data_IF_378356245039
#
_entry.id   IF_378356245039
#
_cell.length_a   1.000
_cell.length_b   1.000
_cell.length_c   1.000
_cell.angle_alpha   90.00
_cell.angle_beta   90.00
_cell.angle_gamma   90.00
#
_symmetry.space_group_name_H-M   'P 1'
#
loop_
_entity.id
_entity.type
_entity.pdbx_description
1 polymer ?
#
# COMPACT_ATOMS: atom_id res chain seq x y z
N UNK A 1 0.26 17.96 -22.80
CA UNK A 1 0.73 17.14 -21.82
C UNK A 1 2.04 16.59 -21.40
N UNK A 2 2.57 17.25 -20.85
CA UNK A 2 3.90 16.90 -20.23
C UNK A 2 4.01 15.15 -19.62
N UNK A 3 4.33 14.51 -20.30
CA UNK A 3 4.52 13.14 -19.63
C UNK A 3 5.07 13.24 -18.19
N UNK A 4 3.85 12.95 -17.64
CA UNK A 4 4.60 13.00 -15.85
C UNK A 4 5.91 12.27 -15.65
N UNK A 5 7.13 12.56 -15.14
CA UNK A 5 8.42 11.70 -15.46
C UNK A 5 8.16 10.66 -14.25
N UNK A 6 8.43 9.42 -14.22
CA UNK A 6 8.67 8.59 -13.05
C UNK A 6 9.29 8.87 -12.19
N UNK A 7 8.82 8.56 -10.53
CA UNK A 7 9.70 8.52 -9.53
C UNK A 7 11.20 8.48 -10.05
N UNK A 8 11.36 7.31 -10.33
CA UNK A 8 12.74 7.29 -10.25
C UNK A 8 13.79 8.22 -11.24
N UNK A 9 12.67 8.46 -12.54
CA UNK A 9 13.70 9.54 -13.18
C UNK A 9 13.56 10.88 -12.43
N UNK A 10 12.62 11.17 -11.44
CA UNK A 10 13.01 12.66 -10.79
C UNK A 10 13.39 12.46 -9.68
N UNK A 11 13.68 11.35 -9.38
CA UNK A 11 15.02 11.25 -7.72
C UNK A 11 15.88 11.42 -8.59
N UNK A 12 16.48 10.74 -9.65
CA UNK A 12 17.81 10.66 -10.59
C UNK A 12 18.25 12.03 -10.69
N UNK A 13 16.98 12.89 -11.65
CA UNK A 13 17.37 14.33 -11.78
C UNK A 13 17.53 15.04 -10.57
N UNK A 14 16.70 14.71 -8.89
CA UNK A 14 17.21 15.46 -8.36
C UNK A 14 18.43 15.31 -7.61
N UNK A 15 19.35 14.05 -7.67
CA UNK A 15 20.35 13.52 -7.28
C UNK A 15 21.64 14.06 -8.59
N UNK A 16 21.52 14.10 -9.28
CA UNK A 16 22.19 14.97 -10.43
C UNK A 16 22.66 16.18 -10.03
N UNK A 17 21.56 17.11 -9.89
CA UNK A 17 21.18 18.14 -8.83
C UNK A 17 22.32 18.70 -7.70
N UNK A 18 22.61 17.63 -6.88
CA UNK A 18 23.22 17.66 -5.26
C UNK A 18 24.74 17.38 -5.45
N UNK A 19 25.58 18.82 -5.33
CA UNK A 19 27.03 18.68 -5.02
C UNK A 19 27.45 17.88 -4.60
N UNK A 20 26.49 16.91 -3.18
CA UNK A 20 27.37 16.10 -2.09
C UNK A 20 26.83 14.82 -2.79
N UNK A 21 26.54 14.35 -3.88
CA UNK A 21 26.29 13.05 -4.32
C UNK A 21 27.15 13.16 -5.22
N UNK A 22 27.51 11.77 -5.35
CA UNK A 22 28.48 11.05 -6.25
C UNK A 22 27.77 9.89 -6.74
N UNK A 23 27.78 9.64 -8.44
CA UNK A 23 27.27 8.36 -9.23
C UNK A 23 28.40 7.66 -8.99
N UNK A 24 28.07 5.99 -8.63
CA UNK A 24 29.19 5.01 -8.39
C UNK A 24 28.70 4.38 -10.37
N UNK A 25 27.39 3.40 -10.20
CA UNK A 25 27.12 2.86 -11.29
C UNK A 25 27.70 3.66 -12.88
N UNK A 26 28.27 2.83 -13.85
CA UNK A 26 28.51 3.69 -14.88
C UNK A 26 29.78 4.71 -14.90
N UNK A 27 30.50 5.08 -13.98
CA UNK A 27 31.35 5.74 -13.39
C UNK A 27 32.34 5.37 -12.76
N UNK A 28 32.45 4.17 -12.24
CA UNK A 28 33.65 3.29 -11.13
C UNK A 28 33.94 2.18 -11.96
N UNK A 29 35.17 1.69 -12.90
CA UNK A 29 35.61 1.01 -12.96
C UNK A 29 34.95 -0.91 -12.06
N UNK A 30 34.11 -1.53 -12.71
CA UNK A 30 33.59 -3.04 -11.92
C UNK A 30 34.07 -3.87 -11.95
N UNK A 31 35.03 -5.05 -10.53
CA UNK A 31 35.29 -6.07 -11.60
C UNK A 31 34.27 -7.23 -11.74
N UNK A 32 34.64 -7.72 -12.36
CA UNK A 32 33.35 -8.60 -13.28
C UNK A 32 32.74 -9.42 -12.00
N UNK A 33 31.24 -9.48 -12.62
CA UNK A 33 30.49 -10.25 -11.69
C UNK A 33 30.36 -9.60 -9.99
N UNK A 34 31.09 -8.12 -10.36
CA UNK A 34 31.29 -7.48 -8.85
C UNK A 34 29.84 -6.34 -9.09
N UNK A 35 28.38 -6.11 -8.45
CA UNK A 35 27.74 -5.17 -8.06
C UNK A 35 27.82 -4.42 -7.21
N UNK A 36 28.36 -3.26 -7.26
CA UNK A 36 28.19 -1.72 -6.40
C UNK A 36 26.68 -1.38 -6.26
N UNK A 37 27.24 -0.35 -5.61
CA UNK A 37 25.83 0.86 -5.03
C UNK A 37 25.55 1.98 -5.70
N UNK A 38 24.46 2.92 -6.32
CA UNK A 38 24.73 3.13 -7.05
C UNK A 38 25.40 5.07 -6.40
N UNK A 39 25.40 5.15 -5.82
CA UNK A 39 25.81 6.51 -5.54
C UNK A 39 26.54 6.91 -4.09
N UNK A 40 27.98 7.57 -4.05
CA UNK A 40 27.88 8.16 -2.34
C UNK A 40 27.22 9.43 -2.11
N UNK A 41 26.52 9.39 -1.10
CA UNK A 41 25.98 10.92 -0.58
C UNK A 41 26.99 11.50 0.83
N UNK A 42 26.27 12.80 0.73
CA UNK A 42 26.85 13.94 1.85
C UNK A 42 28.45 14.04 1.84
N UNK A 43 29.07 13.86 0.80
CA UNK A 43 30.50 14.32 0.66
C UNK A 43 31.16 12.60 0.80
N UNK A 44 30.71 11.82 0.03
CA UNK A 44 31.45 10.04 0.80
C UNK A 44 30.99 9.84 2.18
N UNK A 45 30.08 10.53 2.96
CA UNK A 45 29.99 9.82 4.42
C UNK A 45 28.61 9.06 4.14
N UNK A 46 28.17 8.23 3.37
CA UNK A 46 26.96 7.22 2.95
C UNK A 46 27.59 6.70 1.47
N UNK A 47 27.03 5.26 1.50
CA UNK A 47 27.00 4.85 0.31
C UNK A 47 25.31 4.48 0.28
N UNK A 48 24.68 4.63 -0.98
CA UNK A 48 23.51 4.84 -1.18
C UNK A 48 23.47 3.65 -2.17
N UNK A 49 22.16 2.57 -1.89
CA UNK A 49 21.67 1.75 -3.09
C UNK A 49 20.44 2.29 -3.41
N UNK A 50 19.98 2.59 -4.73
CA UNK A 50 18.33 3.05 -4.90
C UNK A 50 17.80 1.75 -5.54
N UNK A 51 16.86 1.59 -4.98
CA UNK A 51 15.47 0.49 -6.07
C UNK A 51 14.44 0.86 -5.66
N UNK A 52 13.83 0.47 -7.20
CA UNK A 52 12.47 1.39 -7.20
C UNK A 52 11.53 -0.14 -7.15
N UNK A 53 10.48 -0.09 -6.58
CA UNK A 53 9.65 -1.61 -6.14
C UNK A 53 8.24 -0.91 -7.74
N UNK A 54 8.54 -1.97 -8.56
CA UNK A 54 8.21 -1.99 -9.92
C UNK A 54 6.98 -3.18 -10.23
N UNK A 55 6.54 -3.76 -9.22
CA UNK A 55 5.83 -4.82 -9.60
C UNK A 55 4.88 -4.63 -8.25
N UNK A 56 3.72 -4.81 -8.62
CA UNK A 56 2.30 -4.51 -7.36
C UNK A 56 2.03 -6.52 -6.74
N UNK A 57 2.44 -7.09 -6.00
CA UNK A 57 1.75 -8.25 -5.80
C UNK A 57 0.74 -8.41 -5.46
N UNK A 58 -0.51 -8.00 -6.28
CA UNK A 58 -1.98 -7.62 -6.02
C UNK A 58 -2.38 -9.26 -6.78
N UNK A 59 -1.81 -10.05 -7.83
CA UNK A 59 -2.00 -11.02 -7.96
C UNK A 59 -2.04 -12.44 -7.16
N UNK A 60 -0.95 -12.20 -6.46
CA UNK A 60 -0.29 -13.00 -5.34
C UNK A 60 -1.12 -12.64 -4.08
N UNK A 61 -1.61 -11.68 -3.68
CA UNK A 61 -2.29 -11.53 -2.50
C UNK A 61 -3.92 -12.49 -2.81
N UNK A 62 -4.44 -11.83 -4.11
CA UNK A 62 -6.03 -12.65 -4.74
C UNK A 62 -5.76 -14.09 -4.28
N UNK A 63 -4.46 -14.72 -4.92
CA UNK A 63 -4.01 -15.93 -4.92
C UNK A 63 -4.21 -16.74 -3.94
N UNK A 64 -3.44 -15.86 -2.76
CA UNK A 64 -3.48 -16.61 -1.60
C UNK A 64 -4.78 -16.31 -0.90
N UNK A 65 -5.69 -15.18 -1.15
CA UNK A 65 -6.87 -15.46 -0.15
C UNK A 65 -7.93 -16.06 -1.10
N UNK A 66 -7.96 -16.40 -2.28
CA UNK A 66 -8.86 -17.43 -2.91
C UNK A 66 -9.65 -18.68 -1.55
N UNK A 67 -8.24 -19.61 -0.99
CA UNK A 67 -9.16 -20.59 -0.26
C UNK A 67 -9.61 -19.97 0.66
N UNK A 68 -9.64 -18.75 0.92
CA UNK A 68 -10.26 -18.29 2.59
C UNK A 68 -12.28 -17.82 1.85
N UNK A 69 -11.62 -16.80 0.72
CA UNK A 69 -12.57 -16.03 -0.13
C UNK A 69 -13.91 -17.21 -0.60
N UNK A 70 -13.14 -18.62 -0.89
CA UNK A 70 -14.01 -19.15 -0.95
C UNK A 70 -15.01 -20.66 0.24
N UNK A 71 -14.15 -19.84 1.19
CA UNK A 71 -14.69 -20.80 2.30
C UNK A 71 -16.11 -20.22 3.34
N UNK A 72 -17.07 -20.88 3.58
CA UNK A 72 -18.36 -21.36 4.36
C UNK A 72 -18.20 -19.74 5.31
N UNK A 73 -17.00 -19.21 5.61
CA UNK A 73 -16.55 -18.31 6.98
C UNK A 73 -16.64 -16.75 6.60
N UNK A 74 -15.81 -16.73 5.34
CA UNK A 74 -15.33 -15.40 4.57
C UNK A 74 -16.87 -14.54 4.01
N UNK A 75 -16.83 -13.35 4.43
CA UNK A 75 -18.48 -12.68 4.16
C UNK A 75 -18.42 -12.76 2.43
N UNK A 76 -19.11 -12.94 2.41
CA UNK A 76 -19.60 -13.09 0.50
C UNK A 76 -19.98 -11.03 0.30
N UNK A 77 -19.33 -10.28 -0.22
CA UNK A 77 -19.42 -9.21 -0.77
C UNK A 77 -19.14 -8.87 -2.01
N UNK A 78 -20.24 -8.62 -2.73
CA UNK A 78 -19.93 -7.82 -4.53
C UNK A 78 -19.57 -6.72 -4.28
N UNK A 79 -18.39 -6.57 -5.66
CA UNK A 79 -17.90 -5.54 -5.57
C UNK A 79 -16.29 -5.00 -5.73
N UNK A 80 -15.94 -3.87 -5.80
CA UNK A 80 -14.16 -4.21 -5.47
C UNK A 80 -14.03 -4.43 -4.06
N UNK A 81 -13.22 -5.50 -4.14
CA UNK A 81 -12.51 -5.84 -2.85
C UNK A 81 -11.56 -5.36 -2.20
N UNK A 82 -12.37 -4.54 -0.86
CA UNK A 82 -11.57 -4.36 0.33
C UNK A 82 -11.30 -5.72 1.34
N UNK A 83 -10.05 -6.00 0.67
CA UNK A 83 -9.46 -7.27 1.70
C UNK A 83 -9.49 -6.89 2.98
N UNK A 84 -8.96 -5.90 3.34
CA UNK A 84 -8.40 -5.75 4.81
C UNK A 84 -9.89 -5.60 5.90
N UNK A 85 -11.24 -5.01 5.03
CA UNK A 85 -12.14 -5.08 5.92
C UNK A 85 -12.96 -6.17 5.90
N UNK A 86 -12.66 -7.27 5.12
CA UNK A 86 -13.69 -8.17 4.87
C UNK A 86 -12.97 -9.66 5.77
N UNK A 87 -11.31 -9.61 6.04
CA UNK A 87 -10.64 -10.11 6.96
C UNK A 87 -10.79 -9.29 8.45
N UNK A 88 -11.45 -8.40 8.81
CA UNK A 88 -11.38 -8.17 9.94
C UNK A 88 -12.85 -8.78 10.62
N UNK A 89 -13.92 -8.76 9.92
CA UNK A 89 -14.76 -9.84 10.36
C UNK A 89 -14.88 -11.22 10.16
N UNK A 90 -13.54 -11.84 9.68
CA UNK A 90 -13.62 -13.35 9.54
C UNK A 90 -12.94 -13.65 10.40
N UNK A 91 -13.13 -15.53 11.63
CA UNK A 91 -12.75 -15.49 12.58
C UNK A 91 -11.35 -16.10 11.95
N UNK A 92 -10.26 -15.41 12.16
CA UNK A 92 -8.96 -16.02 11.89
C UNK A 92 -8.17 -15.35 10.87
N UNK A 93 -9.27 -14.58 10.71
CA UNK A 93 -8.71 -13.67 9.12
C UNK A 93 -7.69 -12.85 9.11
N UNK A 94 -7.44 -12.25 10.39
CA UNK A 94 -5.87 -11.08 10.89
C UNK A 94 -4.71 -12.24 10.16
N UNK A 95 -4.84 -13.99 10.86
CA UNK A 95 -3.82 -14.57 11.30
C UNK A 95 -3.09 -14.75 8.95
N UNK A 96 -4.37 -14.88 8.20
CA UNK A 96 -4.51 -15.37 7.11
C UNK A 96 -3.66 -14.05 6.35
N UNK A 97 -4.16 -13.41 6.07
CA UNK A 97 -3.84 -11.94 5.64
C UNK A 97 -2.71 -11.58 6.06
N UNK A 98 -1.94 -11.78 7.33
CA UNK A 98 -0.38 -11.86 8.09
C UNK A 98 0.41 -13.15 7.15
N UNK A 99 -0.60 -14.46 6.97
CA UNK A 99 0.50 -15.10 6.40
C UNK A 99 0.36 -14.77 4.44
N UNK A 100 -1.07 -14.04 3.71
CA UNK A 100 -0.90 -13.68 2.79
C UNK A 100 -0.07 -12.53 2.49
N UNK A 101 0.40 -11.20 2.87
CA UNK A 101 1.10 -10.22 3.01
C UNK A 101 2.40 -10.94 3.26
N UNK A 102 2.97 -11.96 4.29
CA UNK A 102 4.32 -12.29 4.41
C UNK A 102 5.03 -13.19 3.64
N UNK A 103 3.92 -13.94 2.50
CA UNK A 103 4.48 -13.81 1.17
C UNK A 103 4.20 -13.24 0.08
N UNK A 104 3.65 -12.17 0.02
CA UNK A 104 3.78 -11.03 -0.87
C UNK A 104 4.96 -10.11 -1.13
N UNK A 105 5.05 -9.89 0.45
CA UNK A 105 6.61 -8.77 0.39
C UNK A 105 7.64 -9.77 0.70
N UNK A 106 7.42 -11.24 0.43
CA UNK A 106 9.03 -12.13 0.05
C UNK A 106 10.45 -10.99 -1.30
N UNK A 107 9.31 -10.00 -1.66
CA UNK A 107 10.24 -8.98 -2.41
C UNK A 107 10.99 -8.06 -1.78
N UNK A 108 10.73 -7.48 -0.64
CA UNK A 108 11.21 -7.01 0.17
C UNK A 108 12.71 -7.55 0.73
N UNK A 109 12.65 -8.81 0.87
CA UNK A 109 13.97 -9.59 1.52
C UNK A 109 14.49 -9.66 0.50
N UNK A 110 14.33 -9.69 -0.85
CA UNK A 110 15.71 -9.51 -2.48
C UNK A 110 15.95 -8.34 -2.36
N UNK A 111 15.14 -7.61 -1.83
CA UNK A 111 15.47 -5.74 -2.60
C UNK A 111 16.75 -5.56 -1.21
N UNK A 112 16.26 -5.79 0.09
CA UNK A 112 17.26 -6.12 1.27
C UNK A 112 18.44 -6.83 1.12
N UNK A 113 18.71 -7.54 0.73
CA UNK A 113 19.84 -8.57 0.52
C UNK A 113 20.79 -8.34 -0.74
N UNK A 114 19.78 -7.63 -2.02
CA UNK A 114 20.89 -7.09 -3.04
C UNK A 114 21.22 -5.51 -2.55
N UNK A 115 20.69 -4.71 -1.70
CA UNK A 115 21.03 -3.26 -1.60
C UNK A 115 22.22 -4.17 -0.53
N UNK A 116 22.00 -4.92 0.51
CA UNK A 116 23.29 -5.56 1.41
C UNK A 116 24.53 -5.25 0.71
N UNK A 117 24.65 -6.73 0.13
CA UNK A 117 25.71 -7.10 -1.26
C UNK A 117 26.38 -5.69 -1.64
N UNK A 118 25.74 -4.90 -2.75
CA UNK A 118 25.74 -3.71 -3.26
C UNK A 118 26.14 -2.70 -2.29
N UNK A 119 26.03 -2.42 -1.54
CA UNK A 119 26.78 -1.10 -0.20
C UNK A 119 27.94 -2.33 0.21
N UNK A 120 28.04 -3.35 0.49
CA UNK A 120 29.61 -4.08 1.24
C UNK A 120 30.74 -4.25 0.15
N UNK A 121 29.96 -4.21 -1.19
CA UNK A 121 31.12 -4.38 -2.20
C UNK A 121 31.63 -3.00 -2.66
N UNK A 122 30.48 -2.10 -2.73
CA UNK A 122 31.22 -0.90 -2.49
C UNK A 122 31.90 -0.04 -1.45
N UNK A 123 31.87 -0.57 -0.58
CA UNK A 123 32.70 0.04 0.46
C UNK A 123 34.02 -1.02 0.67
N UNK A 124 34.30 -1.76 0.21
CA UNK A 124 35.45 -2.35 -0.22
C UNK A 124 36.02 -2.31 -1.49
N UNK A 125 35.42 -2.39 -2.60
CA UNK A 125 36.08 -1.90 -3.82
C UNK A 125 36.52 -0.21 -3.96
N UNK A 126 35.92 0.79 -3.41
CA UNK A 126 36.28 2.28 -2.81
C UNK A 126 37.15 2.32 -1.42
N UNK A 127 37.57 1.50 -1.34
CA UNK A 127 38.32 1.26 0.45
C UNK A 127 37.83 2.33 1.20
N UNK A 128 36.59 2.54 1.76
CA UNK A 128 36.07 3.29 2.39
C UNK A 128 36.17 2.76 3.99
N UNK A 129 35.64 3.84 4.83
CA UNK A 129 35.97 3.00 6.30
C UNK A 129 35.18 2.04 6.17
N UNK A 130 34.82 1.17 7.31
CA UNK A 130 33.60 0.27 7.37
C UNK A 130 32.88 0.68 8.25
N UNK A 131 32.89 1.85 9.07
CA UNK A 131 32.32 1.98 9.59
C UNK A 131 31.27 3.49 8.81
N UNK A 132 31.24 3.59 7.65
CA UNK A 132 30.50 4.49 6.62
C UNK A 132 29.05 3.99 7.03
N UNK A 133 28.31 4.35 6.91
CA UNK A 133 27.38 4.41 6.65
C UNK A 133 26.34 3.81 5.53
N UNK A 134 25.74 2.63 5.55
CA UNK A 134 24.68 2.31 4.03
C UNK A 134 23.52 2.73 4.10
N UNK A 135 22.95 3.38 3.20
CA UNK A 135 21.66 3.83 3.03
C UNK A 135 20.82 2.93 1.74
N UNK A 136 19.66 2.32 2.19
CA UNK A 136 18.88 1.64 0.82
C UNK A 136 17.87 2.95 0.77
N UNK A 137 17.81 3.88 -0.62
CA UNK A 137 16.89 4.47 -0.69
C UNK A 137 15.93 3.90 -1.48
N UNK A 138 14.69 3.48 -1.30
CA UNK A 138 13.52 2.45 -1.69
C UNK A 138 12.56 3.79 -2.04
N UNK A 139 11.81 3.65 -3.59
CA UNK A 139 10.82 4.49 -4.28
C UNK A 139 10.15 3.02 -4.19
N UNK A 140 8.73 3.43 -4.17
CA UNK A 140 7.45 2.96 -4.19
C UNK A 140 6.88 3.66 -5.38
N UNK A 141 6.61 2.97 -6.44
CA UNK A 141 6.20 3.72 -7.48
C UNK A 141 4.91 2.65 -7.93
N UNK A 142 4.38 1.66 -7.53
CA UNK A 142 3.70 1.09 -8.03
C UNK A 142 3.05 0.13 -7.45
N UNK A 143 3.60 0.14 -5.84
CA UNK A 143 2.77 -0.80 -4.75
C UNK A 143 1.57 -0.47 -4.27
N UNK A 144 0.24 -0.77 -4.09
CA UNK A 144 -0.98 -0.32 -4.01
C UNK A 144 -1.68 -1.10 -3.06
N UNK A 145 -1.37 -2.29 -3.74
CA UNK A 145 -1.73 -3.59 -3.16
C UNK A 145 -1.44 -3.67 -1.28
N UNK A 146 -0.43 -2.81 -1.07
CA UNK A 146 0.12 -2.96 0.54
C UNK A 146 0.02 -1.76 1.00
N UNK A 147 -1.04 -1.54 2.15
CA UNK A 147 -0.92 -0.28 2.91
C UNK A 147 0.49 0.04 3.42
N UNK A 148 0.38 1.18 3.01
CA UNK A 148 1.64 2.24 3.08
C UNK A 148 2.81 1.90 4.80
N UNK A 149 1.79 1.33 5.40
CA UNK A 149 2.60 1.60 7.06
C UNK A 149 3.14 0.05 6.91
N UNK A 150 2.04 -1.02 6.81
CA UNK A 150 2.65 -1.99 6.84
C UNK A 150 3.96 -3.19 5.53
N UNK A 151 3.76 -1.71 4.66
CA UNK A 151 5.00 -2.08 3.84
C UNK A 151 6.33 -1.64 4.59
N UNK A 152 5.99 0.13 5.39
CA UNK A 152 7.17 -0.19 6.44
C UNK A 152 7.08 -0.75 7.36
N UNK A 153 6.59 -1.41 8.07
CA UNK A 153 6.74 -2.41 8.87
C UNK A 153 7.45 -3.66 8.53
N UNK A 154 7.06 -4.14 7.93
CA UNK A 154 8.16 -5.13 6.72
C UNK A 154 9.10 -5.08 6.60
N UNK A 155 9.40 -4.07 6.15
CA UNK A 155 10.61 -3.25 6.06
C UNK A 155 11.59 -3.52 7.60
N UNK A 156 10.91 -2.44 8.12
CA UNK A 156 11.77 -2.82 9.60
C UNK A 156 11.74 -4.28 10.23
N UNK A 157 10.47 -5.35 10.13
CA UNK A 157 11.08 -6.30 10.53
C UNK A 157 11.73 -6.74 10.11
N UNK A 158 11.80 -7.13 8.92
CA UNK A 158 13.48 -7.79 7.98
C UNK A 158 14.42 -6.97 8.22
N UNK A 159 14.69 -5.83 8.42
CA UNK A 159 15.68 -5.19 8.61
C UNK A 159 16.25 -5.50 10.15
N UNK A 160 15.67 -5.75 11.21
CA UNK A 160 15.69 -6.11 12.53
C UNK A 160 16.48 -7.33 12.92
N UNK A 161 15.22 -8.12 11.62
CA UNK A 161 15.66 -9.77 11.65
C UNK A 161 14.68 -10.35 12.85
N UNK A 162 14.52 -11.96 13.15
CA UNK A 162 14.31 -12.62 14.15
C UNK A 162 15.01 -12.40 15.23
N UNK A 163 16.12 -12.24 16.07
CA UNK A 163 16.97 -11.57 16.77
C UNK A 163 17.76 -13.00 17.14
N UNK A 164 17.60 -13.46 15.77
CA UNK A 164 18.32 -14.75 15.46
C UNK A 164 20.19 -14.73 14.59
N UNK A 165 19.93 -13.90 13.88
CA UNK A 165 21.08 -12.97 13.56
C UNK A 165 20.68 -11.71 12.89
N UNK A 166 21.04 -10.64 14.26
CA UNK A 166 20.75 -9.63 14.14
C UNK A 166 21.68 -8.83 13.17
N UNK A 167 22.84 -9.41 12.85
CA UNK A 167 23.53 -8.73 11.75
C UNK A 167 23.46 -9.12 10.53
N UNK A 168 22.41 -9.50 10.35
CA UNK A 168 21.91 -9.99 8.82
C UNK A 168 22.16 -9.09 7.49
N UNK A 169 21.46 -7.56 7.98
CA UNK A 169 21.83 -6.41 7.17
C UNK A 169 22.49 -5.40 8.08
N UNK A 170 23.37 -5.42 8.52
CA UNK A 170 24.76 -5.03 9.43
C UNK A 170 25.18 -3.40 8.19
N UNK A 171 25.08 -4.16 7.30
CA UNK A 171 25.58 -2.72 6.23
C UNK A 171 24.10 -2.20 5.67
N UNK A 172 23.35 -2.00 6.25
CA UNK A 172 22.32 -1.37 6.14
C UNK A 172 21.97 -0.31 7.01
N UNK A 173 22.22 0.77 7.64
CA UNK A 173 22.48 1.56 8.61
C UNK A 173 20.43 2.52 8.43
N UNK A 174 20.24 2.70 7.36
CA UNK A 174 18.63 3.42 7.10
C UNK A 174 18.48 2.64 5.96
N UNK A 175 17.00 2.50 5.99
CA UNK A 175 15.97 2.70 5.02
C UNK A 175 15.59 3.81 4.70
N UNK A 176 15.38 4.59 3.80
CA UNK A 176 14.67 5.37 3.32
C UNK A 176 13.54 5.15 2.41
N UNK A 177 12.36 4.57 2.87
CA UNK A 177 11.18 4.39 1.77
C UNK A 177 9.88 5.94 1.62
N UNK A 178 10.61 6.19 0.27
CA UNK A 178 9.48 6.85 -0.36
C UNK A 178 8.56 6.69 -0.90
N UNK A 179 7.19 6.63 -0.25
CA UNK A 179 5.44 6.70 -1.39
C UNK A 179 5.22 7.49 -1.74
N UNK A 180 5.21 7.04 -3.37
CA UNK A 180 4.55 7.86 -4.39
C UNK A 180 2.90 7.14 -4.57
N UNK A 181 2.59 6.15 -3.96
CA UNK A 181 1.39 5.43 -4.75
C UNK A 181 0.30 5.80 -2.91
N UNK A 182 1.17 6.46 -2.30
CA UNK A 182 0.04 7.06 -1.11
C UNK A 182 -0.03 8.63 -0.68
N UNK A 183 -0.88 9.27 -0.40
CA UNK A 183 -0.96 10.39 0.04
C UNK A 183 -1.83 10.17 1.69
N UNK A 184 -1.02 11.37 2.59
CA UNK A 184 -1.47 11.66 3.72
C UNK A 184 -3.07 12.35 3.68
N UNK A 185 -4.03 11.89 4.47
CA UNK A 185 -5.56 12.96 4.75
C UNK A 185 -5.05 13.96 5.52
N UNK A 186 -5.43 14.80 5.59
CA UNK A 186 -5.67 15.85 6.79
C UNK A 186 -6.70 16.00 7.07
N UNK A 187 -7.39 16.61 7.99
CA UNK A 187 -8.90 17.63 7.74
C UNK A 187 -8.73 19.16 7.40
N UNK A 188 -9.27 19.74 6.69
CA UNK A 188 -9.18 20.90 6.26
C UNK A 188 -8.22 20.82 5.19
N UNK A 189 -8.72 21.00 3.67
CA UNK A 189 -8.51 20.76 2.39
C UNK A 189 -7.49 21.34 2.20
N UNK A 190 -6.47 20.98 1.48
CA UNK A 190 -4.96 21.61 0.88
C UNK A 190 -3.95 21.07 0.73
N UNK A 191 -3.31 20.41 1.23
CA UNK A 191 -1.98 20.17 1.03
C UNK A 191 -2.00 18.04 1.08
N UNK A 192 -1.37 17.70 -0.45
CA UNK A 192 -0.99 16.44 -0.76
C UNK A 192 0.36 16.33 -0.16
N UNK A 193 0.36 15.21 1.19
CA UNK A 193 1.63 14.99 1.76
C UNK A 193 2.36 13.57 1.02
N UNK A 194 3.33 13.59 0.75
CA UNK A 194 3.65 12.41 0.20
C UNK A 194 4.52 11.25 1.35
N UNK A 195 3.67 10.46 1.72
CA UNK A 195 4.70 9.81 2.92
C UNK A 195 6.02 9.20 2.22
N UNK A 196 7.25 9.57 3.43
CA UNK A 196 8.26 9.02 3.74
C UNK A 196 8.42 8.49 5.14
N UNK A 197 9.28 7.38 5.04
CA UNK A 197 9.70 6.49 6.38
C UNK A 197 10.95 6.80 6.16
N UNK A 198 11.75 6.89 7.14
CA UNK A 198 13.05 6.69 7.79
C UNK A 198 13.08 5.44 8.86
N UNK A 199 13.66 4.39 8.06
CA UNK A 199 13.82 3.27 9.66
C UNK A 199 15.19 3.24 9.56
N UNK A 200 16.00 2.86 11.16
CA UNK A 200 16.62 3.06 11.04
C UNK A 200 17.08 1.19 11.77
N UNK A 201 18.40 1.04 11.57
CA UNK A 201 19.00 -0.61 11.73
C UNK A 201 19.39 -0.27 13.30
N UNK A 202 18.53 -0.80 14.29
CA UNK A 202 19.40 -0.66 15.55
C UNK A 202 20.41 -1.25 15.91
N UNK A 203 20.82 -2.29 15.26
CA UNK A 203 22.41 -2.53 15.18
C UNK A 203 23.48 -2.11 15.26
N UNK A 204 23.33 -0.66 14.07
CA UNK A 204 24.06 0.29 14.03
C UNK A 204 23.88 1.16 14.72
N UNK A 205 23.13 1.52 15.47
CA UNK A 205 22.97 2.21 16.88
C UNK A 205 24.07 3.76 16.77
N UNK A 206 25.41 2.88 16.95
CA UNK A 206 26.31 3.60 17.63
C UNK A 206 26.81 4.77 16.49
N UNK A 207 26.67 4.42 15.24
CA UNK A 207 27.19 5.19 13.59
C UNK A 207 25.70 5.77 13.45
N UNK A 208 24.34 6.09 13.50
CA UNK A 208 23.87 6.82 12.85
C UNK A 208 23.77 8.16 13.28
N UNK A 209 24.16 8.82 14.10
CA UNK A 209 24.69 10.04 14.65
C UNK A 209 25.47 10.87 13.46
N UNK A 210 26.27 10.01 12.78
CA UNK A 210 26.78 10.46 11.52
C UNK A 210 26.53 11.46 10.36
N UNK A 211 24.94 10.88 10.13
CA UNK A 211 24.49 10.71 9.08
C UNK A 211 22.51 11.31 9.25
N UNK A 212 22.14 11.15 9.98
CA UNK A 212 21.03 10.92 10.34
C UNK A 212 20.27 12.66 10.07
N UNK A 213 20.86 13.27 10.55
CA UNK A 213 20.77 15.25 10.42
C UNK A 213 20.54 15.55 8.44
N UNK A 214 21.54 14.73 7.83
CA UNK A 214 21.66 15.14 6.70
C UNK A 214 20.86 14.28 5.60
N UNK A 215 20.11 13.27 6.65
CA UNK A 215 19.14 12.60 5.96
C UNK A 215 17.75 13.34 6.01
N UNK A 216 17.74 14.31 7.26
CA UNK A 216 16.61 14.87 6.83
C UNK A 216 16.48 16.45 6.03
N UNK A 217 17.73 16.43 5.80
CA UNK A 217 17.96 17.95 4.85
C UNK A 217 17.92 17.06 3.74
N UNK A 218 18.36 16.00 3.35
CA UNK A 218 18.39 15.38 1.88
C UNK A 218 16.61 15.30 1.66
N UNK A 219 15.39 15.10 2.78
CA UNK A 219 14.34 14.63 2.00
C UNK A 219 13.63 15.91 2.10
N UNK A 220 13.91 16.96 2.87
CA UNK A 220 13.91 18.68 2.74
C UNK A 220 14.13 19.13 1.57
N UNK A 221 15.32 19.05 0.99
CA UNK A 221 15.71 19.38 -0.80
C UNK A 221 14.62 18.91 -1.61
N UNK A 222 15.09 17.49 -1.54
CA UNK A 222 13.95 16.45 -2.31
C UNK A 222 12.69 17.07 -2.31
N UNK A 223 11.56 17.23 -1.08
CA UNK A 223 10.81 17.80 -1.01
C UNK A 223 10.46 19.33 -1.71
N UNK A 224 11.18 20.17 -1.07
CA UNK A 224 11.13 21.30 -2.29
C UNK A 224 11.45 21.28 -3.40
N UNK A 225 12.59 20.19 -3.79
CA UNK A 225 12.65 20.36 -5.25
C UNK A 225 11.11 19.68 -6.04
N UNK A 226 10.08 18.96 -5.59
CA UNK A 226 8.93 18.91 -5.99
C UNK A 226 7.99 19.80 -5.75
N UNK A 227 7.82 20.72 -5.39
CA UNK A 227 7.11 21.97 -5.22
C UNK A 227 6.58 21.61 -3.84
N UNK A 228 6.87 20.68 -2.71
CA UNK A 228 6.42 20.05 -1.60
C UNK A 228 6.95 20.89 -0.23
N UNK A 229 6.02 21.12 0.60
CA UNK A 229 6.48 21.32 2.00
C UNK A 229 7.12 20.22 2.85
N UNK A 230 7.96 19.75 3.46
CA UNK A 230 8.66 19.11 4.36
C UNK A 230 7.72 18.95 6.27
N UNK A 231 7.46 17.68 6.41
CA UNK A 231 7.34 17.71 8.03
C UNK A 231 7.56 16.42 8.38
N UNK A 232 8.41 16.17 9.61
CA UNK A 232 8.86 15.15 10.00
C UNK A 232 7.94 14.91 11.59
N UNK A 233 7.75 13.97 11.56
CA UNK A 233 7.08 13.27 13.09
C UNK A 233 7.46 11.53 12.91
N UNK A 234 7.52 11.56 14.63
CA UNK A 234 7.84 10.06 14.76
C UNK A 234 6.35 10.00 15.53
N UNK A 235 5.69 10.11 15.90
CA UNK A 235 4.23 10.08 15.83
C UNK A 235 2.98 9.33 14.66
N UNK A 236 3.13 8.47 14.76
CA UNK A 236 2.46 7.90 13.87
C UNK A 236 1.08 7.69 13.83
N UNK A 237 1.10 7.21 15.17
CA UNK A 237 -0.90 7.56 15.70
C UNK A 237 -1.62 7.99 15.24
N UNK A 238 -2.62 8.22 14.44
CA UNK A 238 -3.31 8.81 13.73
C UNK A 238 -3.20 8.88 12.20
N UNK A 239 -2.06 8.79 11.88
CA UNK A 239 -1.84 8.90 10.33
C UNK A 239 -2.82 8.40 9.42
N UNK A 240 -3.17 8.91 8.24
CA UNK A 240 -4.18 8.31 7.83
C UNK A 240 -3.49 8.37 6.13
N UNK A 241 -3.45 7.19 5.75
CA UNK A 241 -2.84 6.75 4.45
C UNK A 241 -3.93 6.49 3.13
N UNK A 242 -4.22 7.44 2.21
CA UNK A 242 -4.92 7.40 0.56
C UNK A 242 -4.22 7.18 -0.17
N UNK A 243 -4.69 6.12 -1.64
CA UNK A 243 -4.10 6.18 -2.48
C UNK A 243 -3.79 7.43 -3.96
N UNK A 244 -2.87 7.76 -3.96
CA UNK A 244 -2.61 8.58 -4.53
C UNK A 244 -3.54 9.35 -5.97
N UNK A 245 -4.03 8.42 -6.25
CA UNK A 245 -4.85 8.29 -7.58
C UNK A 245 -6.14 8.36 -6.78
N UNK A 246 -7.08 9.30 -7.21
CA UNK A 246 -8.42 9.65 -7.09
C UNK A 246 -8.33 8.59 -8.65
N UNK A 247 -9.81 7.49 -8.02
CA UNK A 247 -10.75 6.69 -9.41
C UNK A 247 -10.57 7.58 -10.04
N UNK A 248 -10.14 7.73 -11.90
CA UNK A 248 -10.61 8.85 -12.97
C UNK A 248 -11.70 8.40 -13.20
N UNK A 249 -12.63 9.39 -12.60
CA UNK A 249 -14.51 9.71 -12.70
C UNK A 249 -14.13 9.04 -14.36
N UNK A 250 -14.69 7.44 -14.97
CA UNK A 250 -15.30 7.10 -16.20
C UNK A 250 -16.57 7.38 -16.33
N UNK A 251 -17.17 7.12 -16.97
CA UNK A 251 -18.55 7.65 -17.26
C UNK A 251 -19.31 7.31 -16.36
N UNK A 252 -19.86 8.01 -14.96
CA UNK A 252 -20.71 7.27 -13.95
C UNK A 252 -21.78 6.43 -14.82
N UNK A 253 -21.61 5.48 -14.44
CA UNK A 253 -22.70 3.99 -14.75
C UNK A 253 -23.69 4.93 -13.28
N UNK A 254 -25.43 3.81 -14.05
CA UNK A 254 -26.22 3.88 -12.98
C UNK A 254 -26.10 3.97 -11.19
N UNK A 255 -25.02 2.67 -11.57
CA UNK A 255 -24.84 2.36 -10.06
C UNK A 255 -23.84 3.03 -9.35
N UNK A 256 -22.83 3.48 -10.27
CA UNK A 256 -21.85 4.39 -8.89
C UNK A 256 -22.77 5.91 -8.77
N UNK A 257 -23.66 6.10 -9.40
CA UNK A 257 -24.14 7.64 -9.25
C UNK A 257 -25.34 7.02 -7.86
N UNK A 258 -25.76 5.92 -7.83
CA UNK A 258 -26.53 5.40 -6.55
C UNK A 258 -25.32 5.43 -5.92
N UNK A 259 -24.32 4.50 -5.84
CA UNK A 259 -23.50 4.27 -4.65
C UNK A 259 -22.93 5.60 -3.99
N UNK A 260 -22.44 6.57 -4.41
CA UNK A 260 -22.40 8.12 -4.01
C UNK A 260 -23.17 8.60 -3.57
N UNK A 261 -24.46 8.90 -3.74
CA UNK A 261 -25.63 9.31 -3.28
C UNK A 261 -25.77 8.40 -2.06
N UNK A 262 -25.74 7.21 -1.73
CA UNK A 262 -25.69 6.19 -0.68
C UNK A 262 -24.95 6.51 0.11
N UNK A 263 -23.69 6.88 0.09
CA UNK A 263 -22.31 7.45 0.80
C UNK A 263 -22.49 8.77 1.38
N UNK A 264 -23.45 8.99 0.63
CA UNK A 264 -23.61 10.96 1.38
C UNK A 264 -24.62 11.28 1.91
N UNK A 265 -25.97 9.81 2.04
CA UNK A 265 -26.83 9.49 2.71
C UNK A 265 -26.86 8.55 3.12
N UNK A 266 -26.23 7.88 4.19
CA UNK A 266 -25.80 6.77 4.29
C UNK A 266 -27.04 5.74 5.27
N UNK A 267 -28.16 6.07 5.24
CA UNK A 267 -29.35 5.79 6.06
C UNK A 267 -29.35 4.14 6.85
N UNK A 268 -28.85 3.33 6.19
CA UNK A 268 -28.87 2.02 6.85
C UNK A 268 -27.57 1.80 8.12
N UNK A 269 -26.48 3.55 8.17
CA UNK A 269 -25.67 2.94 9.01
C UNK A 269 -26.18 2.77 10.05
N UNK A 270 -26.89 3.25 11.12
CA UNK A 270 -27.14 2.57 12.48
C UNK A 270 -28.23 1.52 12.64
N UNK A 271 -28.52 0.80 11.32
CA UNK A 271 -29.61 -0.50 12.00
C UNK A 271 -29.02 -1.44 12.41
N UNK A 272 -29.34 -2.02 13.32
CA UNK A 272 -29.01 -3.57 13.66
C UNK A 272 -28.98 -4.67 12.75
N UNK A 273 -27.99 -5.55 12.91
CA UNK A 273 -27.76 -6.75 11.62
C UNK A 273 -29.46 -6.88 11.50
N UNK A 274 -30.01 -7.91 12.52
CA UNK A 274 -31.63 -8.38 12.52
C UNK A 274 -32.58 -7.02 11.07
N UNK A 275 -32.28 -5.97 11.29
CA UNK A 275 -32.88 -5.12 10.54
C UNK A 275 -32.49 -5.27 9.11
N UNK A 276 -30.91 -5.01 9.11
CA UNK A 276 -30.57 -5.23 7.66
C UNK A 276 -30.69 -6.44 7.02
N UNK A 277 -30.97 -7.67 7.92
CA UNK A 277 -31.15 -9.18 7.24
C UNK A 277 -32.11 -9.15 6.77
N UNK A 278 -33.58 -7.80 7.41
CA UNK A 278 -35.13 -8.15 7.40
C UNK A 278 -35.04 -7.70 6.26
N UNK A 279 -34.89 -6.48 6.04
CA UNK A 279 -34.44 -5.38 4.74
C UNK A 279 -33.51 -5.72 3.50
N UNK A 280 -32.73 -6.62 3.34
CA UNK A 280 -32.18 -7.74 2.86
C UNK A 280 -33.02 -8.64 2.36
N UNK A 281 -33.56 -9.41 2.85
CA UNK A 281 -34.36 -10.05 2.33
C UNK A 281 -35.61 -9.49 1.22
N UNK A 282 -36.36 -8.51 1.45
CA UNK A 282 -36.96 -8.05 1.03
C UNK A 282 -36.44 -7.26 -0.26
N UNK A 283 -35.48 -6.73 -0.01
CA UNK A 283 -35.24 -6.01 -1.59
C UNK A 283 -34.54 -7.25 -2.39
N UNK A 284 -33.72 -8.37 -2.03
CA UNK A 284 -33.47 -9.13 -2.61
C UNK A 284 -34.87 -10.17 -2.97
N UNK A 285 -35.77 -10.17 -2.35
CA UNK A 285 -37.05 -11.38 -3.21
C UNK A 285 -38.11 -10.33 -3.90
N UNK A 286 -37.86 -8.89 -4.12
CA UNK A 286 -38.26 -7.55 -4.72
C UNK A 286 -37.45 -7.84 -6.14
N UNK A 287 -36.11 -7.92 -6.11
CA UNK A 287 -35.19 -7.98 -7.13
C UNK A 287 -35.67 -9.41 -8.80
N UNK A 288 -36.22 -10.58 -7.78
CA UNK A 288 -36.06 -11.92 -8.25
C UNK A 288 -36.45 -12.32 -9.84
N UNK A 289 -38.21 -11.11 -9.65
CA UNK A 289 -38.84 -11.67 -10.89
C UNK A 289 -37.88 -10.39 -12.22
N UNK A 290 -37.01 -10.01 -11.60
CA UNK A 290 -36.35 -8.63 -12.85
C UNK A 290 -35.72 -10.10 -13.73
N UNK A 291 -34.59 -10.76 -12.74
CA UNK A 291 -34.03 -11.20 -13.28
C UNK A 291 -34.38 -12.93 -13.85
N UNK A 292 -35.56 -13.46 -13.50
CA UNK A 292 -36.14 -14.83 -13.47
C UNK A 292 -36.71 -14.73 -15.41
N UNK A 293 -36.47 -15.93 -15.56
CA UNK A 293 -37.00 -16.27 -17.17
C UNK A 293 -38.31 -16.49 -16.30
N UNK A 294 -39.15 -16.05 -17.09
CA UNK A 294 -40.64 -16.79 -17.67
C UNK A 294 -41.54 -15.61 -16.27
N UNK A 295 -41.29 -14.97 -15.20
CA UNK A 295 -41.59 -14.14 -13.87
C UNK A 295 -42.37 -13.23 -14.69
N UNK A 296 -43.46 -12.78 -14.10
CA UNK A 296 -44.24 -11.39 -14.39
C UNK A 296 -42.67 -10.31 -13.93
N UNK A 297 -42.58 -9.77 -14.87
CA UNK A 297 -41.96 -8.65 -14.83
C UNK A 297 -42.46 -7.34 -13.89
N UNK A 298 -41.63 -6.69 -12.96
CA UNK A 298 -42.51 -5.48 -12.81
C UNK A 298 -42.41 -4.46 -13.44
N UNK A 299 -43.21 -2.80 -13.05
CA UNK A 299 -43.00 -2.31 -13.98
C UNK A 299 -41.21 -1.48 -14.39
N UNK A 300 -41.81 -0.36 -15.15
CA UNK A 300 -40.14 -0.20 -15.63
C UNK A 300 -39.59 0.79 -13.89
N UNK A 301 -40.44 1.66 -13.54
CA UNK A 301 -40.49 2.21 -12.43
C UNK A 301 -40.30 1.85 -11.24
N UNK A 302 -40.88 0.39 -11.35
CA UNK A 302 -40.71 -0.17 -9.89
C UNK A 302 -39.12 -1.23 -10.23
N UNK A 303 -38.57 -1.45 -10.89
CA UNK A 303 -37.88 -1.68 -11.66
C UNK A 303 -36.74 -1.32 -11.47
N UNK A 304 -36.31 -0.03 -11.92
CA UNK A 304 -35.56 0.56 -11.03
C UNK A 304 -35.63 1.33 -9.54
N UNK A 305 -36.48 1.30 -9.51
CA UNK A 305 -36.59 1.37 -7.72
C UNK A 305 -35.34 0.25 -7.14
N UNK A 306 -36.20 -1.64 -7.28
CA UNK A 306 -35.79 -2.31 -6.94
C UNK A 306 -33.72 -2.28 -6.99
N UNK A 307 -33.37 -2.41 -8.24
CA UNK A 307 -32.10 -2.15 -8.37
C UNK A 307 -31.54 -1.28 -7.97
N UNK A 308 -31.71 -0.04 -7.66
CA UNK A 308 -31.38 1.28 -6.65
C UNK A 308 -31.37 0.52 -4.81
N UNK A 309 -32.61 -0.16 -4.31
CA UNK A 309 -32.51 -0.30 -3.35
C UNK A 309 -31.67 -1.78 -3.45
N UNK A 310 -31.52 -2.59 -4.27
CA UNK A 310 -29.96 -3.57 -4.56
C UNK A 310 -28.62 -2.99 -4.26
N UNK A 311 -28.55 -2.07 -5.02
CA UNK A 311 -27.14 -1.44 -5.25
C UNK A 311 -27.05 -0.88 -3.89
N UNK A 312 -28.34 -0.26 -2.89
CA UNK A 312 -27.81 0.79 -1.69
C UNK A 312 -27.26 -0.75 -0.64
N UNK A 313 -28.13 -1.87 -0.88
CA UNK A 313 -27.52 -3.05 -0.02
C UNK A 313 -26.28 -3.90 -0.34
N UNK A 314 -25.81 -3.78 -1.35
CA UNK A 314 -24.53 -3.94 -1.80
C UNK A 314 -23.18 -3.67 -0.94
N UNK A 315 -23.84 -2.20 -1.95
CA UNK A 315 -22.69 -0.84 -0.79
C UNK A 315 -22.57 -0.58 0.82
N UNK A 316 -23.88 -0.85 1.21
CA UNK A 316 -23.87 -1.14 2.49
C UNK A 316 -22.66 -2.34 3.27
N UNK A 317 -23.67 -3.48 2.44
CA UNK A 317 -22.78 -4.60 2.76
C UNK A 317 -20.83 -4.69 2.90
N UNK A 318 -20.53 -3.61 1.53
CA UNK A 318 -19.87 -3.80 1.56
C UNK A 318 -18.80 -2.31 2.21
N UNK A 319 -19.41 -1.50 3.01
CA UNK A 319 -19.20 -0.84 3.86
C UNK A 319 -19.08 -1.01 5.34
N UNK A 320 -19.40 -1.97 5.82
CA UNK A 320 -19.50 -2.94 6.85
C UNK A 320 -18.90 -4.06 7.02
N UNK A 321 -18.74 -4.57 5.67
CA UNK A 321 -18.34 -6.03 5.74
C UNK A 321 -19.71 -6.84 6.51
N UNK A 322 -20.51 -6.87 5.89
CA UNK A 322 -21.74 -7.50 6.24
C UNK A 322 -21.94 -8.64 5.45
N UNK A 323 -21.76 -10.13 5.93
CA UNK A 323 -21.57 -11.19 4.99
C UNK A 323 -23.59 -11.57 4.37
N UNK A 324 -23.26 -11.25 3.01
CA UNK A 324 -24.91 -11.18 2.76
C UNK A 324 -25.58 -12.65 2.56
N UNK A 325 -24.45 -13.66 2.93
CA UNK A 325 -25.43 -15.51 2.94
C UNK A 325 -26.00 -15.03 4.23
N UNK A 326 -26.41 -14.33 5.48
CA UNK A 326 -27.27 -14.24 6.34
C UNK A 326 -28.28 -14.04 5.92
N UNK A 327 -28.78 -12.67 4.80
CA UNK A 327 -29.85 -12.73 3.64
C UNK A 327 -30.47 -13.91 2.88
N UNK A 328 -29.32 -14.66 2.44
CA UNK A 328 -29.42 -15.34 1.39
C UNK A 328 -29.99 -16.74 2.12
N UNK A 329 -29.81 -17.26 3.49
CA UNK A 329 -29.83 -18.26 4.04
C UNK A 329 -32.01 -17.95 4.92
N UNK A 330 -32.06 -16.47 4.71
CA UNK A 330 -33.62 -16.67 5.00
C UNK A 330 -34.63 -16.16 3.93
N UNK A 331 -33.59 -16.86 2.76
CA UNK A 331 -34.56 -16.62 1.60
C UNK A 331 -34.96 -18.16 0.97
N UNK A 332 -36.34 -18.41 0.53
CA UNK A 332 -36.49 -19.83 0.64
C UNK A 332 -36.12 -20.07 -0.85
N UNK A 333 -35.43 -21.69 -0.81
CA UNK A 333 -34.55 -21.73 -1.85
C UNK A 333 -35.76 -22.48 -2.94
N UNK A 334 -35.86 -21.58 -4.54
CA UNK A 334 -37.09 -22.34 -5.08
C UNK A 334 -36.24 -22.91 -5.27
N UNK A 335 -37.35 -24.02 -5.39
CA UNK A 335 -37.51 -25.63 -5.95
C UNK A 335 -37.36 -25.64 -7.51
#
# INVERSE_FOLDING_TARGET
MESVRDIEERMISFLHSQDHVTPLDGHVPQPDGVKIADYLFFHRQAVVELKTLKIDPKDKILDGAKSLMESDDFPLIFGDYDLETAMKNTPGGEEHLNKIFSSATRMVEGVLRNAKQQIASSKRLLSLDPDTPGIALILNDTVESIPAARLADRFSTRLTGDGKDPGRFSEIDFIVLIQTTYRLRQGGGGSTRLPTFIISNPFNAHRHHKIEQEIQLFLQAWARSQGHNFESTSATSGLHFEHNQEPRPGPQSLQEFVEAQYRAHRYMSEWSEERLIAHGKDVIQKMLPIFLKGAEKPSEADSHFFIKQFTELLEEGRIRGFDLRKVLKEIPRAR
#
